data_IF_168948186975
#
_entry.id   IF_168948186975
#
_cell.length_a   1.000
_cell.length_b   1.000
_cell.length_c   1.000
_cell.angle_alpha   90.00
_cell.angle_beta   90.00
_cell.angle_gamma   90.00
#
_symmetry.space_group_name_H-M   'P 1'
#
loop_
_entity.id
_entity.type
_entity.pdbx_description
1 polymer ?
#
# COMPACT_ATOMS: atom_id res chain seq x y z
N UNK A 1 22.96 27.43 -19.63
CA UNK A 1 23.53 25.83 -19.09
C UNK A 1 22.02 25.35 -18.43
N UNK A 2 21.24 25.65 -17.48
CA UNK A 2 20.02 25.29 -17.55
C UNK A 2 18.98 25.88 -18.44
N UNK A 3 18.82 24.88 -20.22
CA UNK A 3 17.81 24.94 -21.01
C UNK A 3 16.47 24.11 -20.58
N UNK A 4 15.45 24.43 -20.68
CA UNK A 4 14.64 23.99 -21.08
C UNK A 4 14.09 22.32 -20.41
N UNK A 5 14.73 22.06 -19.12
CA UNK A 5 14.39 20.55 -18.63
C UNK A 5 12.68 20.61 -18.78
N UNK A 6 12.08 19.41 -19.24
CA UNK A 6 11.55 19.11 -18.95
C UNK A 6 10.95 18.33 -17.23
N UNK A 7 10.17 18.93 -16.41
CA UNK A 7 9.94 18.93 -15.11
C UNK A 7 9.45 16.84 -14.84
N UNK A 8 10.34 16.86 -13.85
CA UNK A 8 10.04 15.48 -14.12
C UNK A 8 8.32 15.24 -13.61
N UNK A 9 7.62 14.16 -14.12
CA UNK A 9 6.16 13.61 -13.41
C UNK A 9 6.13 13.01 -12.14
N UNK A 10 5.34 13.24 -10.96
CA UNK A 10 5.88 13.05 -10.20
C UNK A 10 4.16 12.87 -9.43
N UNK A 11 4.14 11.56 -8.68
CA UNK A 11 3.48 10.58 -7.88
C UNK A 11 3.97 10.77 -6.31
N UNK A 12 2.63 11.57 -5.53
CA UNK A 12 2.70 11.69 -4.17
C UNK A 12 1.48 10.43 -3.47
N UNK A 13 2.19 9.91 -2.95
CA UNK A 13 1.72 8.39 -1.77
C UNK A 13 1.50 8.78 -0.15
N UNK A 14 0.71 8.52 0.41
CA UNK A 14 0.83 8.78 1.50
C UNK A 14 0.57 7.29 2.04
N UNK A 15 1.25 6.89 2.75
CA UNK A 15 1.69 5.46 3.88
C UNK A 15 0.89 4.97 5.19
N UNK A 16 -0.12 4.98 5.34
CA UNK A 16 -0.60 5.31 6.99
C UNK A 16 -0.77 3.18 7.26
N UNK A 17 0.22 3.39 7.95
CA UNK A 17 0.16 1.53 8.95
C UNK A 17 -0.60 1.65 10.01
N UNK A 18 -0.80 2.84 10.76
CA UNK A 18 -1.24 2.86 11.98
C UNK A 18 -2.61 2.95 12.13
N UNK A 19 -3.41 2.78 12.09
CA UNK A 19 -5.15 3.05 12.40
C UNK A 19 -5.81 1.94 12.78
N UNK A 20 -7.02 2.07 12.61
CA UNK A 20 -8.61 0.96 13.34
C UNK A 20 -8.57 0.09 12.51
N UNK A 21 -8.64 0.75 11.12
CA UNK A 21 -9.65 -0.60 10.26
C UNK A 21 -8.68 -1.96 9.93
N UNK A 22 -9.81 -2.96 10.14
CA UNK A 22 -9.16 -4.61 10.25
C UNK A 22 -10.21 -5.08 8.92
N UNK A 23 -9.75 -5.70 8.08
CA UNK A 23 -10.39 -6.67 6.89
C UNK A 23 -10.29 -7.98 7.33
N UNK A 24 -11.65 -9.12 7.43
CA UNK A 24 -11.68 -10.39 7.63
C UNK A 24 -12.27 -11.09 6.75
N UNK A 25 -11.50 -12.31 6.50
CA UNK A 25 -12.53 -13.22 5.79
C UNK A 25 -13.57 -14.14 6.89
N UNK A 26 -14.87 -14.24 6.05
CA UNK A 26 -15.81 -15.11 7.25
C UNK A 26 -16.25 -16.38 6.26
N UNK A 27 -16.03 -17.52 6.84
CA UNK A 27 -16.76 -18.53 6.37
C UNK A 27 -17.78 -19.18 6.57
N UNK A 28 -18.28 -18.21 8.03
CA UNK A 28 -19.93 -19.19 8.34
C UNK A 28 -19.74 -19.69 9.56
N UNK A 29 -18.48 -20.02 9.63
CA UNK A 29 -17.81 -20.83 11.29
C UNK A 29 -16.47 -19.84 11.97
N UNK A 30 -15.24 -19.61 10.67
CA UNK A 30 -14.43 -18.85 11.67
C UNK A 30 -14.20 -17.57 11.02
N UNK A 31 -13.67 -16.79 11.40
CA UNK A 31 -12.95 -15.56 10.81
C UNK A 31 -11.38 -15.90 10.82
N UNK A 32 -11.39 -15.50 9.42
CA UNK A 32 -9.77 -15.70 9.06
C UNK A 32 -9.18 -14.16 8.80
N UNK A 33 -8.18 -14.28 8.92
CA UNK A 33 -7.25 -12.79 7.93
C UNK A 33 -7.03 -13.16 6.81
N UNK A 34 -7.13 -11.61 5.89
CA UNK A 34 -7.13 -11.25 4.53
C UNK A 34 -5.73 -11.96 3.84
N UNK A 35 -5.96 -12.78 2.66
CA UNK A 35 -4.73 -13.55 2.07
C UNK A 35 -3.54 -11.92 1.95
N UNK A 36 -2.33 -11.96 1.87
CA UNK A 36 -1.68 -11.25 1.10
C UNK A 36 -1.58 -10.92 -0.07
N UNK A 37 -1.57 -9.53 -0.60
CA UNK A 37 -2.08 -9.16 -1.77
C UNK A 37 -3.26 -9.12 -1.83
N UNK A 38 -4.40 -8.81 -0.57
CA UNK A 38 -5.83 -8.46 -1.07
C UNK A 38 -5.76 -6.88 -0.97
N UNK A 39 -6.56 -6.21 -1.87
CA UNK A 39 -6.80 -4.98 -2.17
C UNK A 39 -8.23 -4.46 -1.82
N UNK A 40 -8.65 -3.32 -1.09
CA UNK A 40 -9.93 -2.79 -1.01
C UNK A 40 -9.73 -1.68 -1.14
N UNK A 41 -10.38 -0.79 -2.81
CA UNK A 41 -10.66 0.18 -3.15
C UNK A 41 -11.97 0.77 -3.35
N UNK A 42 -13.18 -0.05 -2.61
CA UNK A 42 -14.04 -0.10 -2.72
C UNK A 42 -15.44 0.08 -2.10
N UNK A 43 -16.15 0.85 -1.66
CA UNK A 43 -16.83 1.13 -0.57
C UNK A 43 -16.63 1.68 0.71
N UNK A 44 -15.37 1.36 1.38
CA UNK A 44 -14.60 1.84 2.20
C UNK A 44 -13.38 2.77 2.36
N UNK A 45 -13.53 3.12 1.49
CA UNK A 45 -12.60 4.13 0.70
C UNK A 45 -13.21 5.78 0.75
N UNK A 46 -12.56 6.64 0.73
CA UNK A 46 -12.91 8.38 0.54
C UNK A 46 -13.77 8.64 -0.86
N UNK A 47 -14.64 9.05 -0.23
CA UNK A 47 -15.68 8.91 -1.39
C UNK A 47 -15.40 9.91 -2.40
N UNK A 48 -14.49 10.75 -2.79
CA UNK A 48 -14.02 11.98 -3.20
C UNK A 48 -12.14 11.57 -3.97
N UNK A 49 -11.48 10.59 -3.28
CA UNK A 49 -9.96 10.87 -3.01
C UNK A 49 -10.13 9.61 -3.69
N UNK A 50 -8.32 9.21 -4.36
CA UNK A 50 -8.06 8.07 -4.57
C UNK A 50 -7.41 7.47 -3.55
N UNK A 51 -7.98 6.66 -2.76
CA UNK A 51 -7.50 5.87 -1.41
C UNK A 51 -7.82 4.07 -1.63
N UNK A 52 -6.72 4.03 -1.22
CA UNK A 52 -7.35 2.13 -1.40
C UNK A 52 -6.49 1.31 0.14
N UNK A 53 -6.59 0.42 0.63
CA UNK A 53 -6.48 -0.30 1.13
C UNK A 53 -5.23 -1.60 0.97
N UNK A 54 -4.26 -1.85 1.19
CA UNK A 54 -3.58 -3.12 0.68
C UNK A 54 -2.90 -4.14 2.26
N UNK A 55 -2.95 -5.51 1.97
CA UNK A 55 -2.94 -5.94 2.84
C UNK A 55 -1.85 -6.62 2.14
N UNK A 56 -0.61 -6.49 2.47
CA UNK A 56 0.71 -6.59 1.17
C UNK A 56 1.47 -7.84 2.27
N UNK A 57 1.25 -8.25 3.44
CA UNK A 57 1.87 -8.85 4.27
C UNK A 57 0.77 -10.18 5.01
N UNK A 58 1.43 -11.32 5.15
CA UNK A 58 0.79 -12.86 5.95
C UNK A 58 1.11 -12.55 7.07
N UNK A 59 -0.65 -12.04 7.68
CA UNK A 59 -0.13 -12.15 9.14
C UNK A 59 0.15 -13.26 10.14
N UNK A 60 1.23 -13.53 10.61
CA UNK A 60 2.08 -14.34 11.30
C UNK A 60 1.51 -14.79 12.53
N UNK A 61 0.77 -13.70 12.93
CA UNK A 61 0.21 -14.04 14.41
C UNK A 61 -1.15 -12.41 14.90
N UNK A 62 -2.17 -12.98 15.30
CA UNK A 62 -3.16 -11.84 15.50
C UNK A 62 -3.49 -10.94 14.09
N UNK A 63 -4.37 -10.15 14.28
CA UNK A 63 -5.12 -9.75 12.82
C UNK A 63 -4.19 -9.00 12.30
N UNK A 64 -4.23 -9.04 10.75
CA UNK A 64 -3.49 -8.16 9.80
C UNK A 64 -4.20 -7.02 10.24
N UNK A 65 -3.44 -6.20 9.78
CA UNK A 65 -3.01 -4.26 9.69
C UNK A 65 -2.59 -4.25 8.15
N UNK A 66 -3.81 -4.12 7.56
CA UNK A 66 -3.49 -3.36 6.41
C UNK A 66 -3.11 -2.20 6.08
N UNK A 67 -2.18 -1.96 4.86
CA UNK A 67 -1.76 -0.23 5.16
C UNK A 67 -2.65 0.62 4.33
N UNK A 68 -3.26 1.69 4.51
CA UNK A 68 -3.55 2.28 3.86
C UNK A 68 -3.09 3.56 3.09
N UNK A 69 -3.19 3.68 1.31
CA UNK A 69 -2.56 4.45 0.86
C UNK A 69 -3.44 5.60 0.69
N UNK A 70 -2.87 7.05 0.29
CA UNK A 70 -3.73 8.00 0.00
C UNK A 70 -2.78 8.94 -0.89
N UNK A 71 -3.73 8.85 -2.66
CA UNK A 71 -2.50 9.61 -3.31
C UNK A 71 -3.10 10.84 -3.50
N UNK A 72 -2.23 11.58 -3.46
CA UNK A 72 -2.66 13.12 -3.14
C UNK A 72 -2.44 13.99 -4.59
N UNK A 73 -1.33 13.47 -5.42
CA UNK A 73 -0.95 14.11 -6.81
C UNK A 73 -0.28 12.63 -7.45
N UNK A 74 -0.70 12.98 -8.57
CA UNK A 74 -0.52 12.26 -9.70
C UNK A 74 0.05 12.81 -11.04
N UNK A 75 0.60 13.08 -11.28
CA UNK A 75 1.34 13.50 -12.69
C UNK A 75 1.47 12.51 -13.55
N UNK A 76 1.54 11.40 -13.58
CA UNK A 76 1.76 10.26 -14.31
C UNK A 76 0.60 9.83 -15.00
N UNK A 77 -0.75 9.91 -14.12
CA UNK A 77 -1.83 9.67 -14.89
C UNK A 77 -1.74 7.97 -14.66
N UNK A 78 -1.75 7.36 -13.73
CA UNK A 78 -2.03 6.41 -13.45
C UNK A 78 -3.10 5.51 -13.43
N UNK A 79 -3.16 4.15 -14.07
CA UNK A 79 -4.74 3.11 -13.67
C UNK A 79 -4.51 2.99 -11.89
N UNK A 80 -5.68 2.30 -11.50
CA UNK A 80 -6.10 2.17 -9.77
C UNK A 80 -5.27 1.23 -9.93
N UNK A 81 -4.78 -0.19 -11.14
CA UNK A 81 -4.54 -1.09 -11.19
C UNK A 81 -2.74 -1.17 -10.91
N UNK A 82 -2.41 -0.04 -11.72
CA UNK A 82 -0.85 -0.18 -11.76
C UNK A 82 -0.80 0.62 -10.68
N UNK A 83 -1.12 1.65 -9.94
CA UNK A 83 -0.39 1.85 -8.58
C UNK A 83 -0.40 1.21 -7.76
N UNK A 84 -2.02 -0.10 -7.46
CA UNK A 84 -1.96 -0.95 -6.61
C UNK A 84 -1.01 -2.52 -6.63
N UNK A 85 -0.28 -2.81 -8.04
CA UNK A 85 0.13 -3.12 -8.45
C UNK A 85 1.91 -3.06 -8.15
N UNK A 86 2.22 -1.44 -8.35
CA UNK A 86 3.53 -1.19 -8.45
C UNK A 86 3.72 -1.15 -6.78
N UNK A 87 3.18 -0.92 -6.00
CA UNK A 87 2.85 -0.74 -4.31
C UNK A 87 3.11 -2.29 -4.05
N UNK A 88 2.19 -2.99 -4.45
CA UNK A 88 2.73 -4.42 -3.82
C UNK A 88 3.75 -5.06 -4.48
N UNK A 89 4.43 -4.72 -5.16
CA UNK A 89 5.85 -5.24 -5.81
C UNK A 89 6.47 -4.83 -4.96
N UNK A 90 6.97 -3.16 -4.67
CA UNK A 90 7.55 -2.14 -3.99
C UNK A 90 7.89 -3.17 -2.30
N UNK A 91 6.74 -4.00 -2.08
CA UNK A 91 6.78 -4.86 -0.43
C UNK A 91 7.35 -5.58 -0.64
N UNK A 92 7.85 -6.56 -1.86
CA UNK A 92 8.79 -7.48 -1.86
C UNK A 92 9.89 -7.19 -2.25
N UNK A 93 10.58 -6.45 -2.52
CA UNK A 93 11.86 -5.67 -2.41
C UNK A 93 13.09 -5.11 -1.32
N UNK A 94 12.16 -5.54 -0.52
CA UNK A 94 13.29 -5.44 1.09
C UNK A 94 13.49 -6.53 0.81
N UNK A 95 15.35 -5.99 1.02
CA UNK A 95 16.38 -7.16 1.77
C UNK A 95 16.26 -7.50 2.62
N UNK A 96 15.66 -7.49 3.92
CA UNK A 96 16.00 -7.86 5.38
C UNK A 96 15.24 -9.26 5.56
N UNK A 97 14.24 -9.33 4.46
CA UNK A 97 13.55 -10.87 4.76
C UNK A 97 12.92 -11.28 2.94
N UNK A 98 13.17 -12.43 2.80
CA UNK A 98 12.62 -13.34 1.62
C UNK A 98 11.15 -13.30 1.29
N UNK A 99 10.16 -12.61 1.73
CA UNK A 99 9.11 -12.53 2.30
C UNK A 99 8.18 -10.89 2.14
N UNK A 100 7.28 -11.24 2.13
CA UNK A 100 6.24 -9.33 1.76
C UNK A 100 6.01 -9.01 2.94
N UNK A 101 6.57 -7.46 2.85
CA UNK A 101 6.40 -6.73 4.16
C UNK A 101 5.45 -5.51 3.92
N UNK A 102 4.79 -5.09 5.38
CA UNK A 102 3.42 -4.56 5.17
C UNK A 102 3.22 -3.03 4.45
N UNK A 103 4.45 -2.64 4.31
CA UNK A 103 4.78 -0.95 4.02
C UNK A 103 6.29 -1.45 2.35
N UNK A 104 5.75 -0.30 1.43
CA UNK A 104 6.79 -0.21 0.21
C UNK A 104 8.20 -0.61 1.35
N UNK A 105 9.42 -1.14 0.73
CA UNK A 105 10.56 -1.28 0.95
C UNK A 105 11.30 0.27 1.16
N UNK A 106 10.91 1.06 0.40
CA UNK A 106 11.41 2.28 0.87
C UNK A 106 11.11 3.29 1.62
N UNK A 107 9.60 2.94 1.86
CA UNK A 107 8.97 3.55 3.44
C UNK A 107 9.78 2.58 4.80
N UNK A 108 9.77 1.56 4.31
CA UNK A 108 10.42 0.88 5.32
C UNK A 108 11.74 1.17 5.89
N UNK A 109 12.64 1.76 4.31
CA UNK A 109 13.98 1.97 5.11
C UNK A 109 14.06 3.59 5.15
N UNK A 110 13.40 4.01 4.72
CA UNK A 110 12.98 5.36 5.58
C UNK A 110 12.90 5.60 7.24
N UNK A 111 11.81 4.83 7.31
CA UNK A 111 12.07 4.59 9.03
C UNK A 111 13.03 3.79 9.84
N UNK A 112 13.73 2.59 8.95
CA UNK A 112 15.05 2.31 9.75
C UNK A 112 16.59 3.65 9.57
N UNK A 113 16.21 4.58 8.86
CA UNK A 113 17.07 5.62 8.69
C UNK A 113 17.15 6.91 9.53
N UNK A 114 16.01 7.16 10.18
CA UNK A 114 15.46 8.16 10.84
C UNK A 114 15.88 7.84 12.01
#
# INVERSE_FOLDING_TARGET
VYGNRELPQLTFIVVKKRHNTRFFLYDGQHTMNVQAGTVIDQDIIHPSQFDFYLCSQAARMGTSRPALYHVLHDDIGFTSDAIQQLTYWLCHTDMRCTKSVSIPAPVHYADLAA
#
